data_IF_811285463684
#
_entry.id   IF_811285463684
#
_cell.length_a   1.000
_cell.length_b   1.000
_cell.length_c   1.000
_cell.angle_alpha   90.00
_cell.angle_beta   90.00
_cell.angle_gamma   90.00
#
_symmetry.space_group_name_H-M   'P 1'
#
loop_
_entity.id
_entity.type
_entity.pdbx_description
1 polymer ?
#
# COMPACT_ATOMS: atom_id res chain seq x y z
N UNK A 1 -6.52 17.99 -20.41
CA UNK A 1 -5.59 18.58 -20.96
C UNK A 1 -4.64 19.28 -19.68
N UNK A 2 -3.36 18.81 -20.19
CA UNK A 2 -2.46 19.45 -19.16
C UNK A 2 -2.32 20.81 -18.71
N UNK A 3 -2.26 21.41 -17.29
CA UNK A 3 -2.19 22.71 -16.79
C UNK A 3 -1.13 23.09 -16.03
N UNK A 4 -0.10 24.26 -16.77
CA UNK A 4 0.67 24.57 -16.01
C UNK A 4 0.69 25.53 -14.88
N UNK A 5 1.16 25.25 -14.03
CA UNK A 5 0.84 25.76 -12.89
C UNK A 5 1.91 26.74 -11.90
N UNK A 6 2.06 27.59 -11.30
CA UNK A 6 3.43 28.64 -10.76
C UNK A 6 3.30 26.88 -9.22
N UNK A 7 4.47 26.67 -8.71
CA UNK A 7 4.69 25.80 -7.59
C UNK A 7 4.42 26.31 -5.90
N UNK A 8 4.08 27.91 -6.30
CA UNK A 8 3.11 28.22 -4.93
C UNK A 8 1.20 27.32 -5.14
N UNK A 9 1.32 27.26 -6.03
CA UNK A 9 -0.20 27.39 -6.79
C UNK A 9 -0.04 25.55 -6.99
N UNK A 10 0.75 24.62 -7.02
CA UNK A 10 0.70 23.46 -6.95
C UNK A 10 0.57 22.64 -5.41
N UNK A 11 -0.52 21.74 -5.24
CA UNK A 11 -0.88 21.30 -3.90
C UNK A 11 -0.21 20.00 -4.08
N UNK A 12 0.19 19.68 -2.51
CA UNK A 12 0.56 17.99 -2.12
C UNK A 12 -0.48 17.05 -3.03
N UNK A 13 -0.08 16.46 -3.55
CA UNK A 13 -1.20 15.22 -4.30
C UNK A 13 -1.14 15.42 -5.80
N UNK A 14 -0.91 16.77 -6.33
CA UNK A 14 -0.69 17.00 -8.50
C UNK A 14 -0.08 16.02 -8.46
N UNK A 15 -0.32 15.80 -9.72
CA UNK A 15 0.58 14.94 -10.80
C UNK A 15 1.15 15.70 -11.86
N UNK A 16 2.97 15.41 -11.60
CA UNK A 16 3.22 16.17 -12.79
C UNK A 16 3.17 15.06 -14.25
N UNK A 17 2.16 16.03 -15.34
CA UNK A 17 2.22 15.94 -16.17
C UNK A 17 2.81 16.02 -17.31
N UNK A 18 4.30 16.21 -16.92
CA UNK A 18 6.00 16.16 -17.58
C UNK A 18 6.89 15.68 -16.71
N UNK A 19 8.01 15.06 -17.12
CA UNK A 19 9.36 14.91 -15.72
C UNK A 19 10.13 16.56 -16.03
N UNK A 20 10.15 16.39 -14.85
CA UNK A 20 11.26 17.79 -14.62
C UNK A 20 12.29 17.58 -14.66
N UNK A 21 13.63 18.14 -15.71
CA UNK A 21 14.69 17.95 -15.18
C UNK A 21 15.86 19.23 -14.47
N UNK A 22 16.58 18.91 -14.12
CA UNK A 22 17.45 20.40 -13.74
C UNK A 22 18.49 20.78 -15.33
N UNK A 23 19.21 21.97 -14.37
CA UNK A 23 19.69 22.80 -15.55
C UNK A 23 20.99 21.92 -16.38
N UNK A 24 21.36 20.78 -15.79
CA UNK A 24 22.63 19.64 -16.65
C UNK A 24 21.96 18.90 -17.20
N UNK A 25 20.56 18.78 -16.85
CA UNK A 25 19.29 17.83 -17.91
C UNK A 25 19.47 16.11 -17.07
N UNK A 26 19.98 16.50 -15.52
CA UNK A 26 19.74 15.68 -14.35
C UNK A 26 18.12 15.56 -14.05
N UNK A 27 17.29 14.40 -13.99
CA UNK A 27 16.03 13.69 -13.95
C UNK A 27 15.84 14.17 -12.56
N UNK A 28 15.03 15.24 -12.57
CA UNK A 28 14.51 15.99 -10.59
C UNK A 28 13.39 14.33 -10.40
N UNK A 29 12.26 14.96 -11.24
CA UNK A 29 10.95 14.52 -10.77
C UNK A 29 10.47 13.63 -12.03
N UNK A 30 9.84 12.14 -12.12
CA UNK A 30 9.04 11.81 -13.27
C UNK A 30 7.71 12.46 -13.30
N UNK A 31 7.36 12.27 -14.53
CA UNK A 31 5.83 12.21 -15.31
C UNK A 31 5.16 11.24 -14.11
N UNK A 32 3.99 11.64 -13.97
CA UNK A 32 2.89 10.40 -13.08
C UNK A 32 3.38 10.60 -11.90
N UNK A 33 4.22 11.26 -11.36
CA UNK A 33 4.46 11.43 -9.79
C UNK A 33 3.78 12.06 -9.04
N UNK A 34 3.21 12.17 -7.70
CA UNK A 34 2.55 12.90 -6.95
C UNK A 34 2.75 13.59 -6.28
N UNK A 35 3.15 15.32 -6.55
CA UNK A 35 4.19 16.14 -5.70
C UNK A 35 3.39 15.58 -4.46
N UNK A 36 4.89 15.86 -3.34
CA UNK A 36 5.12 16.15 -2.01
C UNK A 36 5.37 17.52 -1.13
N UNK A 37 4.93 17.75 -0.56
CA UNK A 37 5.56 19.02 0.39
C UNK A 37 7.26 19.21 0.14
N UNK A 38 7.75 18.18 0.57
CA UNK A 38 9.39 18.35 0.02
C UNK A 38 9.67 18.06 -1.19
N UNK A 39 9.23 17.44 -2.28
CA UNK A 39 9.25 17.61 -3.51
C UNK A 39 9.00 19.37 -3.83
N UNK A 40 7.77 20.16 -3.74
CA UNK A 40 7.65 21.03 -3.87
C UNK A 40 8.52 22.57 -3.23
N UNK A 41 9.30 22.12 -2.06
CA UNK A 41 10.53 22.46 -1.86
C UNK A 41 11.35 22.74 -2.18
N UNK A 42 11.87 21.09 -2.58
CA UNK A 42 12.85 20.84 -3.39
C UNK A 42 13.10 21.78 -4.67
N UNK A 43 11.89 21.50 -5.75
CA UNK A 43 11.36 22.60 -6.89
C UNK A 43 12.00 23.96 -6.65
N UNK A 44 11.28 24.53 -5.40
CA UNK A 44 11.72 25.62 -5.57
C UNK A 44 13.05 26.28 -5.27
N UNK A 45 13.68 25.48 -4.20
CA UNK A 45 15.16 25.86 -4.09
C UNK A 45 15.81 25.58 -5.37
N UNK A 46 15.81 24.79 -5.93
CA UNK A 46 16.06 24.57 -7.37
C UNK A 46 15.75 25.94 -8.60
N UNK A 47 15.12 27.29 -8.13
CA UNK A 47 15.20 27.73 -8.57
C UNK A 47 14.01 27.37 -9.54
N UNK A 48 13.06 26.10 -9.62
CA UNK A 48 11.89 26.26 -10.80
C UNK A 48 10.84 27.08 -10.40
N UNK A 49 10.17 28.15 -10.96
CA UNK A 49 8.67 28.73 -10.91
C UNK A 49 7.64 27.79 -11.02
N UNK A 50 7.94 27.00 -12.01
CA UNK A 50 6.52 26.55 -12.65
C UNK A 50 6.73 24.91 -12.72
N UNK A 51 5.46 24.33 -12.72
CA UNK A 51 5.46 22.33 -13.05
C UNK A 51 4.01 22.40 -14.01
N UNK A 52 4.01 21.50 -14.57
CA UNK A 52 3.00 21.01 -16.03
C UNK A 52 2.32 19.90 -14.94
N UNK A 53 1.15 20.21 -14.47
CA UNK A 53 0.55 18.72 -13.78
C UNK A 53 -0.36 18.56 -14.25
N UNK A 54 -1.05 17.40 -14.18
CA UNK A 54 -2.45 16.43 -15.32
C UNK A 54 -3.66 17.51 -14.66
N UNK A 55 -4.67 17.33 -15.56
CA UNK A 55 -5.70 18.41 -14.54
C UNK A 55 -6.50 17.53 -13.78
N UNK A 56 -6.35 18.24 -12.66
CA UNK A 56 -7.47 17.57 -11.57
C UNK A 56 -8.65 17.42 -11.96
N UNK A 57 -9.39 16.01 -12.00
CA UNK A 57 -10.31 15.61 -12.04
C UNK A 57 -10.93 16.57 -10.36
N UNK A 58 -11.03 16.97 -10.75
CA UNK A 58 -11.88 18.13 -9.02
C UNK A 58 -13.03 17.38 -9.02
N UNK A 59 -13.07 16.02 -8.14
CA UNK A 59 -14.29 15.45 -8.65
C UNK A 59 -15.51 15.95 -7.37
N UNK A 60 -14.55 16.88 -6.76
CA UNK A 60 -15.41 17.31 -4.92
C UNK A 60 -14.95 18.11 -4.13
N UNK A 61 -14.88 19.02 -3.19
CA UNK A 61 -14.97 19.81 -2.28
C UNK A 61 -15.25 18.33 -0.84
N UNK A 62 -14.19 18.18 -0.03
CA UNK A 62 -14.22 17.64 1.34
C UNK A 62 -15.79 18.14 1.50
N UNK A 63 -16.56 17.02 1.69
CA UNK A 63 -17.65 17.27 2.62
C UNK A 63 -17.27 17.62 4.14
N UNK A 64 -16.82 17.50 5.07
CA UNK A 64 -16.41 18.10 6.30
C UNK A 64 -15.76 19.30 6.68
N UNK A 65 -14.72 19.60 5.76
CA UNK A 65 -13.87 21.02 5.79
C UNK A 65 -13.46 22.10 4.48
N UNK A 66 -14.72 21.78 3.33
CA UNK A 66 -13.99 22.29 2.48
C UNK A 66 -13.26 21.97 1.30
N UNK A 67 -12.05 21.19 2.23
CA UNK A 67 -10.85 21.15 1.29
C UNK A 67 -11.00 20.25 -0.13
N UNK A 68 -11.09 20.89 -0.97
CA UNK A 68 -10.27 20.56 -2.18
C UNK A 68 -9.94 19.19 -2.52
N UNK A 69 -10.61 18.05 -2.93
CA UNK A 69 -10.06 16.39 -2.57
C UNK A 69 -9.40 16.06 -3.95
N UNK A 70 -8.42 16.33 -4.43
CA UNK A 70 -7.78 15.63 -5.64
C UNK A 70 -7.85 14.07 -6.05
N UNK A 71 -9.28 14.00 -6.43
CA UNK A 71 -9.61 12.95 -6.21
C UNK A 71 -9.20 11.95 -7.75
N UNK A 72 -9.06 11.11 -7.78
CA UNK A 72 -8.50 10.31 -9.26
C UNK A 72 -9.72 9.55 -9.90
N UNK A 73 -10.00 9.11 -10.81
CA UNK A 73 -10.69 7.93 -10.96
C UNK A 73 -10.14 7.04 -11.02
N UNK A 74 -10.11 5.78 -10.02
CA UNK A 74 -9.32 4.44 -9.85
C UNK A 74 -9.42 3.60 -11.07
N UNK A 75 -8.07 2.88 -11.80
CA UNK A 75 -7.61 2.54 -12.09
C UNK A 75 -8.39 1.01 -12.21
N UNK A 76 -9.33 0.74 -11.55
CA UNK A 76 -10.20 -0.22 -11.29
C UNK A 76 -10.63 -0.76 -9.69
N UNK A 77 -10.16 -1.14 -8.60
CA UNK A 77 -10.94 -0.94 -7.74
C UNK A 77 -10.90 -0.32 -6.52
N UNK A 78 -11.60 -0.09 -5.79
CA UNK A 78 -11.95 1.64 -5.25
C UNK A 78 -10.44 1.73 -4.34
N UNK A 79 -10.05 2.71 -4.56
CA UNK A 79 -9.11 3.39 -3.91
C UNK A 79 -9.61 4.19 -2.72
N UNK A 80 -8.97 4.12 -1.62
CA UNK A 80 -9.17 5.05 -0.68
C UNK A 80 -8.77 6.35 -0.82
N UNK A 81 -9.06 7.47 -0.36
CA UNK A 81 -8.05 9.33 -0.44
C UNK A 81 -8.51 9.41 1.24
N UNK A 82 -7.43 10.05 1.73
CA UNK A 82 -7.96 11.17 2.78
C UNK A 82 -7.59 12.06 2.39
N UNK A 83 -8.76 12.93 2.90
CA UNK A 83 -8.53 14.79 2.79
C UNK A 83 -7.40 15.45 3.70
N UNK A 84 -6.58 15.74 2.62
CA UNK A 84 -5.17 16.35 3.54
C UNK A 84 -5.61 17.42 4.38
N UNK A 85 -7.11 18.36 4.53
CA UNK A 85 -7.49 19.12 5.31
C UNK A 85 -7.89 18.76 6.75
N UNK A 86 -8.58 17.78 6.29
CA UNK A 86 -9.14 16.94 8.70
C UNK A 86 -9.17 15.40 8.18
N UNK A 87 -8.34 14.75 7.21
CA UNK A 87 -8.12 13.32 7.51
C UNK A 87 -8.92 12.27 7.51
N UNK A 88 -10.26 12.44 6.27
CA UNK A 88 -11.22 11.93 6.16
C UNK A 88 -10.93 10.96 5.14
N UNK A 89 -11.52 9.91 5.44
CA UNK A 89 -11.12 8.70 4.31
C UNK A 89 -12.33 8.84 3.05
N UNK A 90 -11.79 8.92 1.98
CA UNK A 90 -13.18 8.74 0.67
C UNK A 90 -13.53 7.81 0.34
N UNK A 91 -14.03 6.68 -0.54
CA UNK A 91 -13.53 5.80 -1.44
C UNK A 91 -14.55 6.10 -2.52
N UNK A 92 -14.10 5.64 -3.52
CA UNK A 92 -14.57 5.89 -5.16
C UNK A 92 -15.37 4.63 -5.62
N UNK A 93 -16.78 4.48 -5.44
CA UNK A 93 -17.08 3.64 -6.06
C UNK A 93 -17.23 3.30 -7.66
N UNK A 94 -17.05 3.00 -8.44
CA UNK A 94 -17.47 3.02 -9.71
C UNK A 94 -18.64 2.40 -10.36
N UNK A 95 -19.64 3.47 -11.27
CA UNK A 95 -20.63 2.84 -10.89
C UNK A 95 -21.21 1.27 -11.82
N UNK A 96 -22.25 0.65 -11.10
CA UNK A 96 -22.15 -0.95 -11.78
C UNK A 96 -22.61 -0.49 -13.44
N UNK A 97 -22.79 0.48 -13.46
CA UNK A 97 -23.27 0.32 -15.24
C UNK A 97 -22.59 0.98 -16.52
N UNK A 98 -21.65 1.45 -16.23
CA UNK A 98 -20.51 2.21 -16.61
C UNK A 98 -20.55 1.27 -17.98
N UNK A 99 -20.78 0.08 -18.85
CA UNK A 99 -20.57 -0.03 -20.40
C UNK A 99 -19.73 0.86 -21.14
N UNK A 100 -19.74 2.19 -20.67
CA UNK A 100 -20.13 3.18 -21.71
C UNK A 100 -18.68 3.96 -21.58
N UNK A 101 -17.83 5.05 -22.51
CA UNK A 101 -16.92 5.85 -22.26
C UNK A 101 -17.18 7.08 -21.99
N UNK A 102 -18.35 7.00 -20.95
CA UNK A 102 -18.24 8.52 -20.40
C UNK A 102 -17.75 8.90 -18.94
N UNK A 103 -17.72 10.11 -18.50
CA UNK A 103 -17.15 9.79 -16.81
C UNK A 103 -18.43 9.69 -16.27
N UNK A 104 -18.21 8.42 -15.93
CA UNK A 104 -19.35 7.92 -14.52
C UNK A 104 -19.00 8.82 -13.25
N UNK A 105 -20.11 9.08 -13.04
CA UNK A 105 -19.60 10.33 -11.53
C UNK A 105 -19.51 9.64 -10.51
N UNK A 106 -18.40 9.51 -10.13
CA UNK A 106 -17.86 9.18 -8.38
C UNK A 106 -18.74 9.52 -7.28
N UNK A 107 -19.09 8.77 -6.72
CA UNK A 107 -20.01 9.23 -5.80
C UNK A 107 -19.10 9.27 -4.52
N UNK A 108 -18.82 9.71 -4.21
CA UNK A 108 -18.06 9.80 -2.32
C UNK A 108 -18.95 9.82 -1.48
N UNK A 109 -19.13 8.87 -0.57
CA UNK A 109 -19.17 8.88 0.58
C UNK A 109 -18.14 8.79 2.03
N UNK A 110 -18.85 9.85 2.66
CA UNK A 110 -17.63 10.07 4.06
C UNK A 110 -17.73 8.66 4.37
N UNK A 111 -16.72 7.98 4.85
CA UNK A 111 -16.87 6.84 6.25
C UNK A 111 -17.44 7.26 7.49
N UNK A 112 -18.96 7.14 7.82
CA UNK A 112 -19.54 6.60 9.09
C UNK A 112 -18.78 6.52 10.32
N UNK A 113 -18.05 7.71 11.25
CA UNK A 113 -17.41 7.62 12.45
C UNK A 113 -18.82 6.82 13.18
N UNK A 114 -18.06 5.74 13.95
CA UNK A 114 -18.41 4.96 14.92
C UNK A 114 -18.32 6.07 16.29
N UNK A 115 -19.36 6.86 16.99
CA UNK A 115 -19.22 7.20 17.77
C UNK A 115 -19.77 5.99 18.96
N UNK A 116 -19.48 6.01 19.68
CA UNK A 116 -19.88 5.21 20.89
C UNK A 116 -20.14 5.98 22.44
N UNK A 117 -21.11 6.04 22.57
CA UNK A 117 -21.68 6.83 24.29
C UNK A 117 -21.04 6.21 25.39
N UNK A 118 -20.56 6.94 26.61
CA UNK A 118 -20.17 7.01 27.89
C UNK A 118 -20.73 5.33 28.12
N UNK A 119 -21.74 5.41 27.88
CA UNK A 119 -22.67 4.12 28.40
C UNK A 119 -22.56 2.90 27.80
N UNK A 120 -22.75 2.97 26.59
CA UNK A 120 -21.94 2.23 25.45
C UNK A 120 -20.74 1.60 25.82
N UNK A 121 -19.71 2.02 26.06
CA UNK A 121 -18.65 1.53 26.45
C UNK A 121 -18.32 1.21 27.57
N UNK A 122 -19.22 1.73 28.41
CA UNK A 122 -18.99 0.94 29.79
C UNK A 122 -19.77 -0.52 29.90
N UNK A 123 -20.95 -0.46 29.45
CA UNK A 123 -21.71 -1.74 29.59
C UNK A 123 -20.89 -2.77 28.87
N UNK A 124 -20.60 -2.71 27.67
CA UNK A 124 -19.16 -3.24 27.11
C UNK A 124 -18.02 -3.55 27.59
N UNK A 125 -17.36 -2.72 28.53
CA UNK A 125 -16.14 -2.90 28.74
C UNK A 125 -16.51 -4.42 30.01
N UNK A 126 -18.02 -3.81 30.96
CA UNK A 126 -18.52 -4.79 31.57
C UNK A 126 -18.60 -6.58 31.12
N UNK A 127 -19.28 -6.47 29.57
CA UNK A 127 -19.29 -7.93 29.13
C UNK A 127 -17.85 -8.58 28.62
N UNK A 128 -17.11 -7.14 28.37
CA UNK A 128 -15.66 -7.91 28.24
C UNK A 128 -15.22 -8.88 28.84
N UNK A 129 -15.07 -7.88 30.48
CA UNK A 129 -14.32 -8.52 31.53
C UNK A 129 -15.18 -10.06 31.76
N UNK A 130 -16.99 -9.95 31.60
CA UNK A 130 -17.24 -11.29 31.98
C UNK A 130 -17.04 -12.22 31.10
N UNK A 131 -16.67 -11.55 29.63
CA UNK A 131 -16.14 -13.14 29.03
C UNK A 131 -14.99 -13.17 28.30
N UNK A 132 -13.82 -12.44 29.40
CA UNK A 132 -12.32 -12.94 29.26
C UNK A 132 -12.41 -14.08 29.34
N UNK A 133 -12.13 -15.29 28.10
CA UNK A 133 -11.90 -17.17 27.93
C UNK A 133 -11.45 -17.20 29.21
N UNK A 134 -12.11 -17.84 30.42
CA UNK A 134 -11.11 -18.63 30.96
C UNK A 134 -11.06 -20.06 30.52
N UNK A 135 -9.97 -20.03 30.39
CA UNK A 135 -8.95 -21.32 29.57
C UNK A 135 -8.06 -20.88 28.98
N UNK A 136 -7.15 -22.79 28.88
CA UNK A 136 -6.16 -22.33 28.44
C UNK A 136 -6.02 -22.08 26.97
N UNK A 137 -4.79 -20.81 26.84
CA UNK A 137 -4.40 -20.05 25.56
C UNK A 137 -4.45 -21.18 24.42
N UNK A 138 -4.96 -21.50 23.27
CA UNK A 138 -5.09 -23.02 22.41
C UNK A 138 -5.10 -21.98 21.16
N UNK A 139 -4.19 -20.63 21.15
CA UNK A 139 -3.84 -19.95 19.92
C UNK A 139 -2.46 -19.97 19.95
N UNK A 140 -1.87 -20.23 18.06
CA UNK A 140 -1.01 -20.18 17.78
C UNK A 140 -0.07 -19.33 17.59
N UNK A 141 -0.52 -17.61 18.02
CA UNK A 141 0.19 -16.82 17.66
C UNK A 141 -0.60 -16.08 19.44
N UNK A 142 0.35 -15.00 20.49
CA UNK A 142 -0.12 -14.35 21.44
C UNK A 142 -1.14 -13.36 20.47
N UNK A 143 -2.51 -12.84 21.14
CA UNK A 143 -2.78 -11.49 21.43
C UNK A 143 -2.31 -10.47 21.87
N UNK A 144 -2.16 -9.04 21.24
CA UNK A 144 -2.12 -7.88 22.26
C UNK A 144 -3.30 -7.21 22.26
N UNK A 145 -3.74 -6.85 23.15
CA UNK A 145 -5.14 -6.11 23.47
C UNK A 145 -4.43 -4.64 22.84
N UNK A 146 -5.04 -4.30 22.14
CA UNK A 146 -4.77 -2.71 21.41
C UNK A 146 -6.17 -2.13 21.03
N UNK A 147 -6.37 -0.77 20.72
CA UNK A 147 -8.05 0.06 20.97
C UNK A 147 -6.99 1.27 19.97
N UNK A 148 -6.98 0.69 18.46
CA UNK A 148 -6.90 1.54 17.56
C UNK A 148 -7.84 1.69 16.37
N UNK A 149 -8.38 2.79 15.96
CA UNK A 149 -9.33 2.60 14.53
C UNK A 149 -8.90 2.45 13.64
N UNK A 150 -9.72 1.41 12.80
CA UNK A 150 -9.30 0.59 11.56
C UNK A 150 -10.62 0.77 10.75
N UNK A 151 -10.18 1.51 9.63
CA UNK A 151 -11.08 1.56 8.26
C UNK A 151 -11.20 0.22 7.16
N UNK A 152 -12.10 -0.66 7.78
CA UNK A 152 -12.50 -1.52 6.60
C UNK A 152 -13.49 -1.71 5.91
N UNK A 153 -13.20 -1.88 4.64
CA UNK A 153 -14.10 -2.14 3.39
C UNK A 153 -14.27 -4.03 3.31
N UNK A 154 -15.61 -3.64 3.31
CA UNK A 154 -16.35 -5.13 2.91
C UNK A 154 -16.24 -5.61 1.86
N UNK A 155 -15.48 -6.90 1.85
CA UNK A 155 -15.69 -7.84 0.70
C UNK A 155 -16.04 -9.09 0.27
N UNK A 156 -16.74 -9.05 -1.14
CA UNK A 156 -17.61 -10.87 -1.12
C UNK A 156 -16.97 -11.77 -1.21
N UNK A 157 -16.88 -13.00 -1.61
CA UNK A 157 -16.30 -14.36 -1.97
C UNK A 157 -15.08 -14.38 -3.24
N UNK A 158 -14.95 -13.08 -3.77
CA UNK A 158 -14.46 -13.10 -5.45
C UNK A 158 -13.80 -11.82 -4.81
N UNK A 159 -13.45 -10.75 -3.69
CA UNK A 159 -12.55 -10.08 -3.24
C UNK A 159 -13.26 -8.50 -4.07
N UNK A 160 -13.99 -8.62 -4.67
CA UNK A 160 -14.64 -7.29 -4.78
C UNK A 160 -15.64 -6.49 -3.97
N UNK A 161 -16.21 -5.29 -3.53
CA UNK A 161 -16.51 -4.44 -2.91
C UNK A 161 -17.90 -4.42 -2.59
N UNK A 162 -18.31 -5.00 -1.17
CA UNK A 162 -19.84 -5.85 -1.37
C UNK A 162 -20.61 -4.81 -0.36
N UNK A 163 -19.92 -3.63 -0.23
CA UNK A 163 -20.69 -3.08 1.00
C UNK A 163 -19.80 -1.66 1.15
N UNK A 164 -20.54 -0.72 1.99
CA UNK A 164 -19.83 0.69 2.39
C UNK A 164 -19.12 0.21 3.34
N UNK A 165 -17.55 1.32 3.15
CA UNK A 165 -16.09 1.52 4.41
C UNK A 165 -17.34 1.90 5.42
N UNK A 166 -16.26 0.89 6.86
CA UNK A 166 -16.77 1.20 7.50
C UNK A 166 -15.66 1.63 8.55
N UNK A 167 -15.65 2.47 9.75
CA UNK A 167 -15.03 2.39 11.28
C UNK A 167 -15.37 1.41 12.30
N UNK A 168 -14.29 0.59 12.53
CA UNK A 168 -14.36 0.06 13.20
C UNK A 168 -13.03 -0.18 14.54
N UNK A 169 -13.65 -0.21 16.12
CA UNK A 169 -12.23 -0.44 16.18
C UNK A 169 -11.55 -1.89 16.99
N UNK A 170 -10.21 -1.79 17.05
CA UNK A 170 -9.70 -3.15 17.36
C UNK A 170 -9.57 -3.77 18.77
N UNK A 171 -10.02 -4.42 19.36
CA UNK A 171 -10.02 -5.45 20.53
C UNK A 171 -8.55 -5.96 20.88
N UNK A 172 -8.23 -6.88 19.88
CA UNK A 172 -6.74 -7.35 19.93
C UNK A 172 -6.10 -8.08 18.60
N UNK A 173 -5.40 -7.31 18.73
CA UNK A 173 -4.12 -7.90 17.60
C UNK A 173 -3.28 -9.10 17.55
N UNK A 174 -3.00 -10.23 16.53
CA UNK A 174 -2.04 -10.99 16.39
C UNK A 174 -1.49 -10.88 15.40
N UNK A 175 -0.52 -11.96 15.07
CA UNK A 175 0.32 -12.20 13.59
C UNK A 175 -0.85 -12.80 13.03
N UNK A 176 -1.62 -13.58 13.20
CA UNK A 176 -2.56 -14.51 12.13
C UNK A 176 -3.89 -13.55 12.14
N UNK A 177 -4.21 -12.59 12.95
CA UNK A 177 -5.49 -12.04 12.82
C UNK A 177 -5.94 -10.78 13.59
N UNK A 178 -7.11 -10.35 13.60
CA UNK A 178 -7.16 -9.11 14.55
C UNK A 178 -8.42 -9.28 14.65
N UNK A 179 -9.37 -8.98 16.15
CA UNK A 179 -10.59 -8.93 16.83
C UNK A 179 -10.94 -7.62 16.71
N UNK A 180 -12.04 -7.11 15.77
CA UNK A 180 -12.47 -5.56 15.59
C UNK A 180 -14.26 -5.80 16.26
N UNK A 181 -14.36 -4.37 16.50
CA UNK A 181 -15.75 -4.29 17.07
C UNK A 181 -16.63 -3.32 15.73
N UNK A 182 -17.77 -2.97 16.36
CA UNK A 182 -18.88 -2.63 15.06
C UNK A 182 -20.41 -2.85 16.00
N UNK A 183 -20.94 -1.62 15.86
CA UNK A 183 -22.30 -1.86 15.87
C UNK A 183 -23.11 -2.63 15.54
N UNK A 184 -22.79 -2.68 13.97
CA UNK A 184 -23.77 -3.49 12.95
C UNK A 184 -22.99 -4.93 13.10
N UNK A 185 -23.45 -6.19 12.62
CA UNK A 185 -23.23 -7.00 12.32
C UNK A 185 -22.51 -6.93 10.41
N UNK A 186 -21.08 -7.92 11.12
CA UNK A 186 -20.60 -7.90 9.58
C UNK A 186 -20.58 -8.97 8.42
N UNK A 187 -21.46 -9.26 7.94
CA UNK A 187 -22.09 -9.92 7.33
C UNK A 187 -21.48 -10.68 5.54
N UNK A 188 -20.15 -10.23 5.76
CA UNK A 188 -19.01 -10.50 4.45
C UNK A 188 -17.85 -11.14 4.89
N UNK A 189 -17.76 -11.97 4.08
CA UNK A 189 -16.64 -13.18 3.85
C UNK A 189 -15.23 -12.52 4.22
N UNK A 190 -15.11 -11.47 3.36
CA UNK A 190 -13.54 -10.79 3.32
C UNK A 190 -13.87 -9.41 3.72
N UNK A 191 -12.96 -8.82 4.07
CA UNK A 191 -12.54 -7.45 4.45
C UNK A 191 -11.07 -6.93 4.28
N UNK A 192 -11.05 -6.14 3.38
CA UNK A 192 -9.48 -5.11 3.12
C UNK A 192 -9.84 -3.92 4.39
N UNK A 193 -8.69 -4.22 5.13
CA UNK A 193 -8.49 -3.26 6.71
C UNK A 193 -7.67 -2.45 6.19
N UNK A 194 -7.86 -1.32 6.83
CA UNK A 194 -6.60 -0.21 6.56
C UNK A 194 -6.67 0.65 8.49
N UNK A 195 -5.45 0.04 9.26
CA UNK A 195 -5.17 0.27 10.46
C UNK A 195 -4.49 1.55 10.38
N UNK A 196 -4.90 2.73 11.32
CA UNK A 196 -4.50 3.81 11.65
C UNK A 196 -3.08 3.62 12.65
N UNK A 197 -1.65 3.55 12.53
CA UNK A 197 -1.07 3.42 13.52
C UNK A 197 -0.50 4.70 13.63
N UNK A 198 0.67 5.33 15.11
CA UNK A 198 0.75 6.30 15.12
C UNK A 198 1.84 6.46 14.08
N UNK A 199 2.44 7.85 14.14
CA UNK A 199 3.65 8.31 13.38
C UNK A 199 3.61 7.92 12.26
N UNK A 200 2.12 8.77 11.44
CA UNK A 200 1.72 8.47 10.37
C UNK A 200 2.04 7.13 9.39
N UNK A 201 2.65 5.44 10.40
CA UNK A 201 2.16 4.78 10.17
C UNK A 201 1.51 4.16 9.20
N UNK A 202 1.13 3.04 8.78
CA UNK A 202 -0.09 2.64 8.17
C UNK A 202 -0.28 0.98 7.88
N UNK A 203 -0.59 0.45 8.62
CA UNK A 203 -1.16 -1.40 8.44
C UNK A 203 -2.28 -1.81 7.49
N UNK A 204 -2.01 -2.17 6.33
CA UNK A 204 -3.04 -2.85 5.38
C UNK A 204 -2.76 -3.93 5.16
N UNK A 205 -4.02 -4.95 5.37
CA UNK A 205 -4.42 -6.31 5.97
C UNK A 205 -5.89 -6.87 4.81
N UNK A 206 -5.72 -7.79 3.67
CA UNK A 206 -6.91 -8.62 3.31
C UNK A 206 -7.04 -9.61 4.43
N UNK A 207 -7.99 -9.85 4.98
CA UNK A 207 -8.62 -10.82 5.94
C UNK A 207 -9.55 -11.40 5.47
N UNK A 208 -9.68 -12.78 5.66
CA UNK A 208 -11.30 -13.36 6.15
C UNK A 208 -11.82 -13.28 7.43
N UNK A 209 -13.30 -12.78 7.14
CA UNK A 209 -14.01 -12.82 8.40
C UNK A 209 -14.54 -14.71 9.12
N UNK A 210 -13.67 -14.52 10.61
CA UNK A 210 -13.80 -16.33 10.85
C UNK A 210 -15.16 -16.02 11.84
N UNK A 211 -15.03 -14.60 12.65
CA UNK A 211 -16.28 -14.98 13.26
C UNK A 211 -17.31 -13.38 13.26
N UNK A 212 -18.27 -13.47 13.62
CA UNK A 212 -18.91 -12.27 13.65
C UNK A 212 -20.31 -13.06 14.75
N UNK A 213 -20.20 -12.44 15.98
CA UNK A 213 -21.00 -12.77 16.77
C UNK A 213 -21.55 -11.33 17.79
N UNK A 214 -22.75 -10.91 18.01
CA UNK A 214 -23.70 -10.38 18.78
C UNK A 214 -22.76 -10.86 20.39
N UNK A 215 -22.46 -9.10 20.73
CA UNK A 215 -22.14 -9.65 22.32
C UNK A 215 -22.73 -8.43 23.31
N UNK A 216 -23.95 -8.66 23.36
CA UNK A 216 -24.78 -7.37 23.88
C UNK A 216 -24.84 -5.99 23.43
N UNK A 217 -25.42 -5.70 22.38
CA UNK A 217 -24.90 -4.50 21.71
C UNK A 217 -23.98 -3.84 21.27
N UNK A 218 -23.08 -4.93 20.84
CA UNK A 218 -21.94 -4.42 19.80
C UNK A 218 -21.65 -5.74 19.06
N UNK A 219 -21.47 -5.64 18.35
CA UNK A 219 -20.56 -6.90 16.97
C UNK A 219 -18.93 -7.30 17.21
N UNK A 220 -18.70 -8.63 17.59
CA UNK A 220 -17.42 -8.84 17.51
C UNK A 220 -17.17 -9.77 16.07
N UNK A 221 -16.04 -8.95 15.71
CA UNK A 221 -15.21 -9.57 14.14
C UNK A 221 -14.33 -10.23 13.97
N UNK A 222 -14.22 -11.48 14.48
CA UNK A 222 -12.77 -12.07 14.43
C UNK A 222 -12.70 -12.51 13.05
N UNK A 223 -11.49 -11.86 12.81
CA UNK A 223 -10.41 -11.83 10.91
C UNK A 223 -9.48 -12.85 11.45
N UNK A 224 -9.27 -13.24 10.41
CA UNK A 224 -8.29 -14.11 10.31
C UNK A 224 -7.08 -13.33 8.52
N UNK A 225 -5.99 -13.28 9.33
CA UNK A 225 -5.28 -12.32 7.63
C UNK A 225 -4.95 -13.68 6.78
N UNK A 226 -5.55 -12.99 5.82
CA UNK A 226 -5.09 -13.91 4.46
C UNK A 226 -3.82 -13.40 3.43
N UNK A 227 -3.40 -11.85 3.24
CA UNK A 227 -2.05 -11.32 2.86
C UNK A 227 -2.07 -9.71 3.79
N UNK A 228 -1.11 -9.63 3.70
CA UNK A 228 -0.45 -8.24 3.78
C UNK A 228 -0.51 -7.60 2.53
N UNK A 229 -1.65 -6.82 2.35
CA UNK A 229 -1.25 -5.50 1.36
C UNK A 229 -0.30 -4.47 1.05
N UNK A 230 0.70 -4.99 0.79
CA UNK A 230 2.09 -3.93 0.35
C UNK A 230 1.49 -2.96 -0.59
N UNK A 231 1.26 -1.76 -0.02
CA UNK A 231 1.28 -0.48 -1.19
C UNK A 231 3.12 -0.22 -1.41
N UNK A 232 3.14 -0.20 -3.09
CA UNK A 232 4.56 0.12 -3.18
C UNK A 232 4.88 1.50 -3.55
N UNK A 233 4.69 2.02 -2.50
CA UNK A 233 5.12 3.54 -2.68
C UNK A 233 6.07 3.94 -2.25
N UNK A 234 7.03 3.74 -1.41
CA UNK A 234 8.19 3.14 -0.88
C UNK A 234 9.13 2.95 -1.37
N UNK A 235 9.22 1.84 -2.73
CA UNK A 235 10.17 1.07 -3.19
C UNK A 235 10.98 2.22 -4.17
N UNK A 236 12.42 2.25 -4.00
CA UNK A 236 13.19 3.09 -5.08
C UNK A 236 12.40 2.15 -6.22
N UNK A 237 13.02 3.05 -7.90
CA UNK A 237 12.63 2.50 -8.62
C UNK A 237 13.63 1.54 -9.35
N UNK A 238 13.41 1.26 -10.02
CA UNK A 238 13.92 0.25 -10.91
C UNK A 238 15.71 0.17 -11.12
N UNK A 239 16.36 0.00 -11.53
CA UNK A 239 17.74 0.16 -11.07
C UNK A 239 18.48 0.28 -12.54
N UNK A 240 17.28 -0.69 -13.38
CA UNK A 240 17.43 -0.37 -14.82
C UNK A 240 17.37 0.84 -15.59
N UNK A 241 18.18 1.65 -16.39
CA UNK A 241 18.41 2.59 -17.15
C UNK A 241 17.33 3.02 -17.67
N UNK A 242 16.87 4.22 -17.21
CA UNK A 242 15.76 4.76 -18.27
C UNK A 242 14.40 4.75 -17.13
N UNK A 243 14.08 2.89 -16.80
CA UNK A 243 13.30 2.86 -15.73
C UNK A 243 12.66 3.12 -15.15
N UNK A 244 11.36 3.28 -14.86
CA UNK A 244 10.90 4.29 -13.98
C UNK A 244 9.97 3.85 -12.71
N UNK A 245 9.65 2.32 -13.64
CA UNK A 245 8.98 1.22 -12.77
C UNK A 245 9.12 1.13 -10.98
N UNK A 246 8.71 1.23 -9.99
CA UNK A 246 8.78 0.79 -8.96
C UNK A 246 9.73 -0.66 -8.50
N UNK A 247 10.55 -0.64 -8.30
CA UNK A 247 11.36 -2.27 -7.92
C UNK A 247 10.05 -3.17 -7.15
N UNK A 248 10.17 -4.20 -7.58
CA UNK A 248 9.21 -5.24 -7.26
C UNK A 248 10.32 -6.85 -6.76
N UNK A 249 11.96 -6.17 -7.02
CA UNK A 249 12.65 -7.74 -6.31
C UNK A 249 14.00 -6.68 -5.83
N UNK A 250 15.24 -7.08 -5.52
CA UNK A 250 16.42 -7.36 -4.91
C UNK A 250 16.93 -8.49 -5.72
N UNK A 251 17.58 -8.12 -6.69
CA UNK A 251 18.60 -9.15 -7.34
C UNK A 251 19.51 -9.37 -6.43
N UNK A 252 19.77 -10.63 -6.35
CA UNK A 252 21.50 -11.17 -5.62
C UNK A 252 22.24 -12.31 -6.64
N UNK A 253 23.10 -12.41 -6.38
CA UNK A 253 24.32 -13.07 -7.40
C UNK A 253 24.26 -14.58 -5.82
N UNK A 254 24.29 -15.41 -7.02
CA UNK A 254 24.26 -17.18 -6.25
C UNK A 254 25.46 -17.89 -6.99
N UNK A 255 26.87 -17.95 -6.33
CA UNK A 255 27.69 -18.76 -7.00
C UNK A 255 28.40 -19.58 -6.41
N UNK A 256 28.69 -20.65 -6.45
CA UNK A 256 29.97 -21.72 -5.79
C UNK A 256 31.20 -21.07 -6.19
N UNK A 257 31.72 -20.68 -4.58
CA UNK A 257 33.28 -20.57 -5.09
C UNK A 257 34.10 -21.71 -5.63
N UNK A 258 34.40 -21.60 -6.60
CA UNK A 258 35.59 -22.85 -7.01
C UNK A 258 36.83 -23.36 -6.31
N UNK A 259 37.44 -22.14 -5.45
CA UNK A 259 38.69 -22.68 -4.21
C UNK A 259 38.07 -23.32 -2.90
N UNK A 260 36.99 -22.57 -2.27
CA UNK A 260 36.49 -23.17 -1.16
C UNK A 260 35.40 -24.12 -1.06
N UNK A 261 34.57 -24.09 -2.61
CA UNK A 261 33.27 -24.95 -2.59
C UNK A 261 32.29 -24.34 -1.74
N UNK A 262 32.36 -23.12 -1.05
CA UNK A 262 31.53 -21.90 -0.57
C UNK A 262 30.55 -21.82 -1.11
N UNK A 263 29.06 -22.02 -1.06
CA UNK A 263 28.28 -20.92 -1.85
C UNK A 263 28.03 -19.70 -0.90
N UNK A 264 28.17 -19.00 -1.65
CA UNK A 264 27.83 -17.53 -1.77
C UNK A 264 27.04 -16.56 -2.44
N UNK A 265 26.31 -16.09 -1.05
CA UNK A 265 24.98 -15.01 -1.45
C UNK A 265 25.18 -13.61 -0.87
N UNK A 266 25.20 -12.24 -2.44
CA UNK A 266 25.29 -11.29 -2.27
C UNK A 266 24.81 -10.53 -3.05
N UNK A 267 24.19 -8.95 -2.81
CA UNK A 267 23.58 -8.09 -3.70
C UNK A 267 24.41 -8.17 -4.97
N UNK A 268 23.47 -8.20 -5.93
CA UNK A 268 24.19 -7.99 -7.30
C UNK A 268 23.90 -6.39 -7.55
N UNK A 269 25.87 -6.27 -7.72
CA UNK A 269 26.40 -4.75 -7.64
C UNK A 269 25.51 -3.57 -9.31
N UNK A 270 25.05 -4.41 -10.26
CA UNK A 270 24.91 -4.34 -11.53
C UNK A 270 23.43 -4.01 -11.49
N UNK A 271 22.99 -4.56 -10.90
CA UNK A 271 21.56 -4.22 -10.83
C UNK A 271 20.73 -4.51 -9.72
N UNK A 272 21.30 -3.83 -8.42
CA UNK A 272 20.27 -4.38 -7.27
C UNK A 272 18.70 -4.55 -7.48
N UNK A 273 17.81 -3.95 -7.99
CA UNK A 273 16.38 -3.71 -7.81
C UNK A 273 16.15 -3.88 -8.84
N UNK A 274 14.93 -4.62 -9.28
CA UNK A 274 14.41 -4.51 -10.56
C UNK A 274 12.59 -4.32 -10.35
N UNK A 275 11.70 -3.94 -11.45
CA UNK A 275 10.83 -3.78 -11.62
C UNK A 275 10.28 -5.37 -12.13
N UNK A 276 8.96 -5.73 -11.88
CA UNK A 276 8.49 -7.22 -12.70
C UNK A 276 8.98 -7.59 -13.90
N UNK A 277 8.82 -6.07 -14.93
CA UNK A 277 9.10 -6.28 -16.29
C UNK A 277 10.76 -6.77 -16.20
N UNK A 278 11.24 -6.15 -15.92
CA UNK A 278 12.90 -6.03 -15.86
C UNK A 278 13.55 -7.42 -15.24
N UNK A 279 12.77 -7.85 -14.24
CA UNK A 279 12.82 -9.25 -13.91
C UNK A 279 12.05 -10.57 -14.84
N UNK A 280 11.78 -10.95 -15.37
CA UNK A 280 11.00 -11.52 -16.51
C UNK A 280 11.88 -11.09 -17.35
N UNK A 281 12.39 -9.70 -18.49
CA UNK A 281 13.20 -9.87 -19.27
C UNK A 281 14.65 -10.81 -18.93
N UNK A 282 15.37 -10.73 -17.76
CA UNK A 282 16.14 -10.95 -17.50
C UNK A 282 16.29 -12.67 -17.81
N UNK A 283 15.17 -13.18 -16.67
CA UNK A 283 15.26 -14.51 -17.49
C UNK A 283 14.72 -15.09 -18.82
N UNK A 284 13.56 -14.61 -19.44
CA UNK A 284 13.48 -14.92 -20.81
C UNK A 284 15.04 -14.85 -21.34
N UNK A 285 15.82 -13.87 -21.67
CA UNK A 285 16.65 -13.60 -22.36
C UNK A 285 17.89 -13.93 -22.06
N UNK A 286 17.89 -14.53 -20.78
CA UNK A 286 19.23 -15.51 -19.66
C UNK A 286 19.75 -16.41 -20.67
N UNK A 287 21.35 -15.95 -21.11
CA UNK A 287 22.04 -16.56 -22.28
C UNK A 287 22.89 -17.65 -21.51
N UNK A 288 22.29 -19.08 -21.26
CA UNK A 288 23.45 -20.19 -20.75
C UNK A 288 24.81 -20.54 -21.22
N UNK A 289 25.56 -20.62 -21.15
CA UNK A 289 26.80 -21.59 -21.68
C UNK A 289 26.64 -22.77 -21.47
N UNK A 290 26.37 -23.58 -22.73
CA UNK A 290 25.89 -25.06 -22.54
C UNK A 290 27.71 -25.65 -21.71
N UNK A 291 27.28 -26.22 -20.86
CA UNK A 291 27.63 -27.21 -20.22
C UNK A 291 28.70 -26.38 -18.89
N UNK A 292 27.96 -25.39 -17.92
CA UNK A 292 28.18 -24.91 -16.42
C UNK A 292 27.02 -23.76 -15.90
N UNK A 293 26.51 -24.36 -14.76
CA UNK A 293 26.08 -23.25 -13.92
C UNK A 293 26.73 -21.78 -13.68
N UNK A 294 28.16 -22.41 -14.08
CA UNK A 294 29.22 -21.23 -13.49
C UNK A 294 29.22 -19.66 -14.31
N UNK A 295 28.11 -19.66 -15.71
CA UNK A 295 28.20 -18.39 -15.96
C UNK A 295 26.67 -18.08 -16.88
N UNK A 296 25.76 -17.91 -15.83
CA UNK A 296 24.68 -17.41 -16.76
C UNK A 296 24.77 -15.74 -16.72
N UNK A 297 24.46 -14.99 -18.20
CA UNK A 297 24.67 -13.99 -18.26
C UNK A 297 23.18 -13.39 -18.58
N UNK A 298 22.97 -11.92 -17.71
CA UNK A 298 21.64 -11.90 -18.10
C UNK A 298 22.01 -9.88 -18.53
N UNK A 299 20.67 -9.83 -18.91
CA UNK A 299 20.65 -8.47 -19.81
C UNK A 299 20.83 -7.11 -18.81
N UNK A 300 20.04 -7.29 -17.56
CA UNK A 300 20.33 -6.50 -16.36
C UNK A 300 20.62 -6.66 -15.55
N UNK A 301 21.14 -7.58 -14.66
CA UNK A 301 22.07 -8.29 -13.58
C UNK A 301 22.74 -9.07 -13.92
N UNK A 302 23.79 -9.28 -13.65
CA UNK A 302 25.43 -10.15 -13.29
C UNK A 302 26.14 -9.34 -14.80
N UNK A 303 25.60 -8.10 -14.86
CA UNK A 303 26.48 -7.63 -16.25
C UNK A 303 27.63 -7.75 -16.40
N UNK A 304 28.69 -7.55 -15.20
CA UNK A 304 29.91 -8.02 -14.87
C UNK A 304 30.40 -9.86 -15.30
N UNK A 305 29.69 -10.71 -15.46
CA UNK A 305 29.77 -11.69 -16.25
C UNK A 305 30.19 -12.71 -14.91
N UNK A 306 30.17 -12.13 -13.69
CA UNK A 306 30.46 -12.97 -12.46
C UNK A 306 29.56 -14.40 -12.87
N UNK A 307 30.69 -15.33 -11.68
CA UNK A 307 29.73 -16.69 -11.82
C UNK A 307 29.02 -16.78 -11.26
N UNK A 308 28.16 -17.71 -11.43
CA UNK A 308 26.60 -17.48 -10.60
C UNK A 308 25.67 -17.53 -11.25
N UNK A 309 24.34 -17.27 -10.73
CA UNK A 309 22.78 -17.55 -11.48
C UNK A 309 22.44 -16.22 -10.66
N UNK A 310 21.92 -15.19 -10.99
CA UNK A 310 20.92 -14.15 -10.03
C UNK A 310 19.24 -14.80 -9.79
N UNK A 311 19.05 -14.52 -8.75
CA UNK A 311 18.22 -14.83 -7.92
C UNK A 311 17.52 -13.81 -7.18
N UNK A 312 16.38 -13.52 -7.34
CA UNK A 312 15.45 -12.71 -7.17
C UNK A 312 14.21 -12.85 -6.07
N UNK A 313 14.81 -11.56 -4.86
CA UNK A 313 13.73 -11.91 -3.17
C UNK A 313 12.39 -10.89 -3.68
N UNK A 314 11.77 -11.14 -3.79
CA UNK A 314 10.67 -9.65 -3.25
C UNK A 314 11.02 -8.90 -2.87
N UNK A 315 11.12 -7.12 -2.98
CA UNK A 315 11.00 -6.27 -2.30
C UNK A 315 9.69 -6.37 -1.16
N UNK A 316 9.81 -7.18 -0.18
CA UNK A 316 9.45 -7.02 0.92
C UNK A 316 9.27 -5.90 1.92
N UNK A 317 9.34 -5.02 2.65
CA UNK A 317 9.81 -4.68 3.61
C UNK A 317 10.23 -5.23 4.62
N UNK A 318 11.38 -5.63 4.59
CA UNK A 318 12.11 -6.53 5.44
C UNK A 318 12.19 -5.00 7.02
N UNK A 319 11.49 -4.79 7.58
CA UNK A 319 10.99 -4.45 8.69
C UNK A 319 13.12 -4.74 9.11
N UNK A 320 13.61 -4.26 9.39
CA UNK A 320 14.77 -4.21 10.80
C UNK A 320 14.19 -4.04 11.85
N UNK A 321 13.62 -5.23 12.17
CA UNK A 321 13.82 -5.52 13.77
C UNK A 321 15.23 -5.32 14.48
N UNK A 322 15.10 -4.06 14.59
CA UNK A 322 16.29 -3.97 15.59
C UNK A 322 16.07 -4.19 16.68
N UNK A 323 16.69 -5.13 17.09
CA UNK A 323 16.37 -5.60 18.84
C UNK A 323 17.22 -4.51 19.15
N UNK A 324 16.13 -4.24 20.45
CA UNK A 324 16.45 -3.52 21.40
C UNK A 324 16.73 -4.25 22.49
#
# INVERSE_FOLDING_TARGET
>A
MCTTVTISEAAPGDVLAESIYDAETTLLLREGVALTNQMLDMLLTRGREWVRIEPRDVLDDCASCGTQLALRKPNGVARPWACNGCGKVYFGKAPESASSAVPADLTLEPVKKLDLTAEEEAAFNEVWEKNQRVGVEQRKHERHAVKLPATVLPLDGKFMISGEPVELTTQDISQGGACLRHTEAFDHPYAYIHFKLPANRELRMLAKVVRNRDCGGAWEIGLKYTSRVIEHSDHPPCSVAGCGATAAYHAHLYYLDSESGDLTFEPDDSCPQLCHEHMLENERLAIERPNSIASVRYPHTNRNGRKGVTVYHPVTRCEKLTTA
#
